data_IF_290500233938
#
_entry.id   IF_290500233938
#
_cell.length_a   1.000
_cell.length_b   1.000
_cell.length_c   1.000
_cell.angle_alpha   90.00
_cell.angle_beta   90.00
_cell.angle_gamma   90.00
#
_symmetry.space_group_name_H-M   'P 1'
#
loop_
_entity.id
_entity.type
_entity.pdbx_description
1 polymer ?
#
# COMPACT_ATOMS: atom_id res chain seq x y z
N UNK A 1 -18.53 3.58 -14.99
CA UNK A 1 -18.75 3.79 -13.51
C UNK A 1 -19.60 4.80 -13.12
N UNK A 2 -20.86 4.44 -12.68
CA UNK A 2 -22.14 5.59 -12.19
C UNK A 2 -21.41 6.18 -10.92
N UNK A 3 -20.86 5.69 -10.37
CA UNK A 3 -20.52 6.27 -8.86
C UNK A 3 -20.10 5.80 -7.89
N UNK A 4 -18.62 6.05 -7.61
CA UNK A 4 -18.46 7.79 -6.78
C UNK A 4 -17.47 8.18 -8.86
N UNK A 5 -17.97 9.59 -8.53
CA UNK A 5 -17.13 9.82 -9.69
C UNK A 5 -15.86 10.23 -9.81
N UNK A 6 -14.74 9.96 -8.34
CA UNK A 6 -13.86 9.69 -7.82
C UNK A 6 -13.78 9.11 -6.74
N UNK A 7 -12.57 9.06 -6.31
CA UNK A 7 -12.35 8.99 -4.70
C UNK A 7 -10.89 9.18 -4.18
N UNK A 8 -10.46 8.91 -2.94
CA UNK A 8 -8.75 9.26 -2.47
C UNK A 8 -8.26 7.62 -2.16
N UNK A 9 -7.58 7.69 -3.46
CA UNK A 9 -6.80 5.76 -3.18
C UNK A 9 -5.67 6.01 -1.98
N UNK A 10 -5.35 7.38 -1.88
CA UNK A 10 -4.23 7.87 -1.39
C UNK A 10 -2.69 6.78 -1.47
N UNK A 11 -1.90 7.20 -1.27
CA UNK A 11 -0.28 6.25 -1.75
C UNK A 11 0.39 6.28 -0.90
N UNK A 12 1.37 5.04 -1.02
CA UNK A 12 2.54 5.19 -0.11
C UNK A 12 4.34 5.83 -0.52
N UNK A 13 4.54 6.92 0.30
CA UNK A 13 5.53 7.23 -0.53
C UNK A 13 6.54 7.87 0.59
N UNK A 14 8.01 7.44 0.41
CA UNK A 14 9.04 7.67 1.54
C UNK A 14 10.05 6.70 2.10
N UNK A 15 11.44 7.31 2.54
CA UNK A 15 12.12 6.19 2.23
C UNK A 15 12.01 5.34 3.62
N UNK A 16 12.87 3.96 3.56
CA UNK A 16 13.15 3.34 4.71
C UNK A 16 14.38 3.21 5.23
N UNK A 17 14.36 4.26 6.11
CA UNK A 17 16.07 3.96 6.44
C UNK A 17 16.29 3.32 7.68
N UNK A 18 17.21 2.38 7.95
CA UNK A 18 17.80 1.94 9.19
C UNK A 18 18.02 3.03 10.63
N UNK A 19 18.20 3.20 11.75
CA UNK A 19 16.79 1.98 12.08
C UNK A 19 15.30 2.62 11.62
N UNK A 20 14.33 1.22 11.20
CA UNK A 20 13.22 1.28 11.08
C UNK A 20 12.52 1.56 12.87
N UNK A 21 11.68 2.87 12.57
CA UNK A 21 11.08 2.99 13.30
C UNK A 21 9.86 2.46 13.70
N UNK A 22 9.35 2.10 14.69
CA UNK A 22 8.41 1.09 15.56
C UNK A 22 6.91 1.24 14.42
N UNK A 23 6.36 2.35 14.10
CA UNK A 23 5.14 3.08 13.41
C UNK A 23 5.20 2.77 12.31
N UNK A 24 6.22 2.34 11.32
CA UNK A 24 6.41 1.52 10.38
C UNK A 24 6.09 0.09 10.32
N UNK A 25 5.42 -0.42 10.76
CA UNK A 25 5.13 -1.55 11.22
C UNK A 25 5.39 -2.71 10.64
N UNK A 26 7.08 -2.89 10.52
CA UNK A 26 8.05 -3.58 9.35
C UNK A 26 7.59 -5.06 9.98
N UNK A 27 8.05 -6.07 9.19
CA UNK A 27 8.33 -7.17 8.96
C UNK A 27 9.76 -7.64 9.54
N UNK A 28 10.43 -9.29 10.18
CA UNK A 28 11.62 -8.89 10.68
C UNK A 28 12.29 -9.45 9.43
N UNK A 29 11.92 -9.57 8.16
CA UNK A 29 12.69 -9.65 6.62
C UNK A 29 12.84 -8.02 6.66
N UNK A 30 12.35 -6.88 6.59
CA UNK A 30 12.32 -5.43 6.37
C UNK A 30 13.32 -5.25 7.19
N UNK A 31 13.03 -5.37 8.80
CA UNK A 31 14.15 -5.06 10.08
C UNK A 31 15.70 -5.54 9.31
N UNK A 32 15.86 -7.05 8.76
CA UNK A 32 17.41 -7.44 8.91
C UNK A 32 17.72 -6.83 7.00
N UNK A 33 16.59 -6.63 5.98
CA UNK A 33 17.13 -6.25 4.89
C UNK A 33 17.58 -4.65 5.44
N UNK A 34 16.99 -3.98 5.27
CA UNK A 34 17.53 -2.54 5.59
C UNK A 34 19.13 -2.26 7.20
N UNK A 35 18.64 -3.48 8.12
CA UNK A 35 19.81 -3.90 8.38
C UNK A 35 21.43 -3.89 7.60
N UNK A 36 21.44 -4.92 6.49
CA UNK A 36 21.95 -5.13 5.70
C UNK A 36 22.56 -4.50 4.52
N UNK A 37 21.45 -3.39 3.78
CA UNK A 37 21.60 -2.21 3.47
C UNK A 37 22.20 -0.95 4.18
N UNK A 38 22.00 -1.00 4.90
CA UNK A 38 22.97 -0.09 5.76
C UNK A 38 24.51 -0.12 6.18
N UNK A 39 24.91 -1.80 6.08
CA UNK A 39 26.29 -2.14 5.73
C UNK A 39 27.03 -2.23 4.46
N UNK A 40 25.75 -2.98 3.35
CA UNK A 40 26.33 -3.11 2.11
C UNK A 40 25.03 -2.72 0.89
N UNK A 41 25.16 -1.49 1.27
CA UNK A 41 24.29 -1.07 0.05
C UNK A 41 24.17 -1.51 -1.56
N UNK A 42 25.30 -2.21 -2.10
CA UNK A 42 25.32 -2.45 -3.44
C UNK A 42 24.98 -3.51 -3.51
N UNK A 43 25.21 -4.79 -2.11
CA UNK A 43 24.33 -5.96 -2.38
C UNK A 43 23.28 -6.30 -2.32
N UNK A 44 22.74 -5.29 -1.33
CA UNK A 44 20.94 -5.46 -0.91
C UNK A 44 20.31 -4.23 -0.98
N UNK A 45 19.07 -3.54 -1.59
CA UNK A 45 18.44 -2.27 -1.89
C UNK A 45 17.82 -2.61 -0.27
N UNK A 46 17.22 -1.54 0.26
CA UNK A 46 16.18 -0.77 1.48
C UNK A 46 14.96 -1.29 1.15
N UNK A 47 14.02 -1.98 2.33
CA UNK A 47 12.97 -1.89 2.03
C UNK A 47 12.37 -1.26 1.83
N UNK A 48 10.76 -1.13 1.03
CA UNK A 48 10.39 -0.70 0.21
C UNK A 48 9.14 0.19 0.78
N UNK A 49 8.63 1.42 0.81
CA UNK A 49 7.54 1.90 1.73
C UNK A 49 5.88 1.54 0.95
N UNK A 50 5.24 0.93 1.35
CA UNK A 50 4.45 0.25 0.46
C UNK A 50 3.01 0.35 1.66
N UNK A 51 2.01 0.10 1.23
CA UNK A 51 0.51 -0.50 1.99
C UNK A 51 0.70 -1.10 2.86
N UNK A 52 0.23 -0.91 4.07
CA UNK A 52 0.05 -2.51 4.80
C UNK A 52 -1.33 -2.74 5.28
N UNK A 53 -2.21 -1.39 5.46
CA UNK A 53 -3.85 -1.64 5.82
C UNK A 53 -3.98 -1.14 4.38
N UNK A 54 -5.55 -1.58 3.47
CA UNK A 54 -6.03 -1.27 2.68
C UNK A 54 -7.44 -1.04 2.75
N UNK A 55 -8.79 -0.55 2.82
CA UNK A 55 -10.01 -0.15 3.04
C UNK A 55 -10.55 -0.51 1.21
N UNK A 56 -12.07 -0.76 1.38
CA UNK A 56 -12.49 -0.94 0.39
C UNK A 56 -13.46 0.17 -0.46
N UNK A 57 -14.02 0.01 -0.95
CA UNK A 57 -14.89 1.18 -1.78
C UNK A 57 -16.42 0.57 -2.68
N UNK A 58 -17.43 1.30 -1.97
CA UNK A 58 -18.28 0.55 -2.83
C UNK A 58 -18.31 1.65 -4.34
N UNK A 59 -18.61 0.91 -5.53
CA UNK A 59 -18.75 1.32 -6.58
C UNK A 59 -19.83 0.72 -7.20
N UNK A 60 -20.70 1.56 -7.75
CA UNK A 60 -22.22 1.48 -8.85
C UNK A 60 -21.58 1.70 -10.19
N UNK A 61 -21.66 0.44 -11.10
CA UNK A 61 -21.17 1.03 -12.58
C UNK A 61 -22.42 -0.14 -13.20
N UNK A 62 -22.50 0.29 -14.72
CA UNK A 62 -22.99 -0.27 -15.84
C UNK A 62 -21.65 -1.81 -16.01
N UNK A 63 -22.11 -2.89 -15.83
CA UNK A 63 -21.73 -4.15 -16.76
C UNK A 63 -21.73 -4.27 -17.81
N UNK A 64 -21.31 -5.83 -18.57
CA UNK A 64 -21.22 -5.88 -19.85
C UNK A 64 -22.57 -5.92 -20.84
N UNK A 65 -23.53 -5.97 -19.93
CA UNK A 65 -25.49 -6.29 -20.72
C UNK A 65 -26.09 -4.90 -19.87
N UNK A 66 -25.24 -3.85 -19.84
CA UNK A 66 -26.30 -2.54 -19.04
C UNK A 66 -26.49 -2.45 -18.15
N UNK A 67 -26.61 -3.52 -16.94
CA UNK A 67 -27.30 -3.75 -15.91
C UNK A 67 -26.60 -2.96 -14.80
N UNK A 68 -27.30 -2.23 -13.83
CA UNK A 68 -26.50 -1.19 -12.67
C UNK A 68 -26.31 -2.95 -11.67
N UNK A 69 -24.69 -2.81 -11.55
CA UNK A 69 -24.27 -3.40 -10.14
C UNK A 69 -23.63 -2.44 -9.15
N UNK A 70 -24.07 -2.89 -8.22
CA UNK A 70 -23.33 -2.20 -6.71
C UNK A 70 -22.16 -2.92 -6.13
N UNK A 71 -20.95 -3.00 -6.35
CA UNK A 71 -20.13 -3.66 -6.01
C UNK A 71 -19.15 -3.05 -4.98
N UNK A 72 -18.67 -3.64 -3.95
CA UNK A 72 -17.35 -3.22 -3.44
C UNK A 72 -16.34 -4.14 -3.93
N UNK A 73 -15.20 -3.02 -3.88
CA UNK A 73 -13.72 -3.55 -4.30
C UNK A 73 -12.97 -3.35 -3.18
N UNK A 74 -12.50 -4.56 -3.02
CA UNK A 74 -11.02 -4.92 -1.75
C UNK A 74 -10.10 -3.57 -2.24
N UNK A 75 -9.31 -3.55 -1.14
CA UNK A 75 -7.86 -3.04 -1.59
C UNK A 75 -7.26 -1.83 -2.11
N UNK A 76 -8.70 -0.47 -2.17
CA UNK A 76 -8.99 0.45 -3.08
C UNK A 76 -8.26 1.72 -2.57
N UNK A 77 -8.00 2.09 -1.12
CA UNK A 77 -7.76 2.95 -0.51
C UNK A 77 -6.61 2.55 0.56
N UNK A 78 -5.89 3.49 0.49
CA UNK A 78 -4.70 2.70 1.49
C UNK A 78 -4.61 3.65 2.80
N UNK A 79 -5.32 2.97 3.87
CA UNK A 79 -5.21 3.37 5.37
C UNK A 79 -3.71 3.65 6.58
N UNK A 80 -2.75 2.55 5.52
CA UNK A 80 -1.74 2.70 5.85
C UNK A 80 -0.33 2.49 5.71
N UNK A 81 0.43 2.93 5.66
CA UNK A 81 1.81 2.36 5.06
C UNK A 81 3.00 1.90 6.05
N UNK A 82 3.79 1.28 5.57
CA UNK A 82 5.01 0.83 6.66
C UNK A 82 5.82 0.08 5.49
N UNK A 83 7.01 -0.15 6.17
CA UNK A 83 8.17 -0.39 5.37
C UNK A 83 8.35 -2.35 5.27
N UNK A 84 8.46 -2.63 3.91
CA UNK A 84 8.44 -4.11 3.51
C UNK A 84 9.48 -5.26 2.86
#
# INVERSE_FOLDING_TARGET
>A
IVAPPGYQAYFCHGECPFPLADHLNSTNHAIVQTLVNSVKPKDVPRACCVPTELSPISMLYLDEYDKVVLKNYQDMVVEGCGCR
#
